data_IF_089657035376
#
_entry.id   IF_089657035376
#
_cell.length_a   1.000
_cell.length_b   1.000
_cell.length_c   1.000
_cell.angle_alpha   90.00
_cell.angle_beta   90.00
_cell.angle_gamma   90.00
#
_symmetry.space_group_name_H-M   'P 1'
#
loop_
_entity.id
_entity.type
_entity.pdbx_description
1 polymer ?
#
# COMPACT_ATOMS: atom_id res chain seq x y z
N UNK A 1 -7.47 -15.01 73.20
CA UNK A 1 -8.49 -14.85 71.58
C UNK A 1 -7.99 -13.86 71.03
N UNK A 2 -8.26 -14.26 69.84
CA UNK A 2 -7.38 -13.50 68.56
C UNK A 2 -7.06 -11.95 69.02
N UNK A 3 -5.81 -11.50 68.02
CA UNK A 3 -5.68 -9.98 67.83
C UNK A 3 -6.71 -10.06 66.33
N UNK A 4 -6.82 -8.59 65.82
CA UNK A 4 -6.84 -8.10 64.59
C UNK A 4 -6.79 -6.59 64.69
N UNK A 5 -5.99 -5.68 64.92
CA UNK A 5 -6.12 -4.37 64.46
C UNK A 5 -5.80 -4.11 62.88
N UNK A 6 -6.58 -3.65 61.71
CA UNK A 6 -6.45 -3.61 60.54
C UNK A 6 -5.59 -2.37 60.44
N UNK A 7 -4.86 -2.62 59.42
CA UNK A 7 -4.10 -1.45 58.68
C UNK A 7 -4.54 -0.79 57.53
N UNK A 8 -4.98 -0.09 57.11
CA UNK A 8 -5.54 1.38 56.71
C UNK A 8 -4.52 1.03 55.59
N UNK A 9 -4.71 0.83 54.23
CA UNK A 9 -4.08 0.44 52.76
C UNK A 9 -4.26 2.07 52.13
N UNK A 10 -2.92 2.81 52.19
CA UNK A 10 -2.78 4.28 51.39
C UNK A 10 -2.62 4.16 49.98
N UNK A 11 -3.35 3.26 49.16
CA UNK A 11 -2.77 3.16 47.31
C UNK A 11 -3.95 4.04 47.29
N UNK A 12 -3.60 5.36 46.20
CA UNK A 12 -4.52 5.91 45.54
C UNK A 12 -5.42 5.03 44.55
N UNK A 13 -6.75 5.32 44.61
CA UNK A 13 -7.76 4.59 43.70
C UNK A 13 -6.96 4.57 42.41
N UNK A 14 -7.08 3.35 41.69
CA UNK A 14 -6.25 3.30 40.40
C UNK A 14 -7.55 3.88 39.66
N UNK A 15 -7.17 4.73 39.38
CA UNK A 15 -8.06 5.67 37.99
C UNK A 15 -8.60 5.14 36.48
N UNK A 16 -9.66 4.14 36.58
CA UNK A 16 -10.09 4.02 35.59
C UNK A 16 -10.50 4.38 34.35
N UNK A 17 -9.22 4.43 33.53
CA UNK A 17 -9.55 5.69 32.45
C UNK A 17 -10.44 5.24 31.42
N UNK A 18 -11.37 5.72 31.08
CA UNK A 18 -12.26 5.20 29.85
C UNK A 18 -12.24 4.60 28.72
N UNK A 19 -11.84 3.44 28.44
CA UNK A 19 -11.64 2.99 27.08
C UNK A 19 -11.81 3.72 25.86
N UNK A 20 -12.72 4.43 25.95
CA UNK A 20 -13.22 5.24 24.53
C UNK A 20 -12.28 6.25 24.62
N UNK A 21 -11.57 6.96 25.08
CA UNK A 21 -10.40 7.94 25.19
C UNK A 21 -9.39 7.70 25.03
N UNK A 22 -8.94 6.40 25.01
CA UNK A 22 -7.58 6.15 24.71
C UNK A 22 -7.31 5.25 23.16
N UNK A 23 -8.85 4.94 23.07
CA UNK A 23 -9.04 4.51 21.43
C UNK A 23 -8.86 5.41 20.68
N UNK A 24 -9.80 7.08 20.87
CA UNK A 24 -9.67 8.14 20.72
C UNK A 24 -7.99 8.58 20.21
N UNK A 25 -7.78 8.11 21.40
CA UNK A 25 -6.06 8.76 21.19
C UNK A 25 -5.37 8.20 20.13
N UNK A 26 -5.61 6.62 20.45
CA UNK A 26 -4.57 6.31 19.68
C UNK A 26 -5.11 6.53 17.57
N UNK A 27 -6.47 6.27 17.63
CA UNK A 27 -6.65 6.88 16.05
C UNK A 27 -6.74 7.94 15.74
N UNK A 28 -6.35 9.01 16.41
CA UNK A 28 -5.68 10.42 16.57
C UNK A 28 -4.11 10.49 15.82
N UNK A 29 -3.70 9.59 17.13
CA UNK A 29 -2.32 9.37 16.56
C UNK A 29 -1.44 8.77 15.38
N UNK A 30 -2.53 7.94 14.82
CA UNK A 30 -2.69 6.67 13.68
C UNK A 30 -2.60 8.17 12.30
N UNK A 31 -3.95 8.77 12.44
CA UNK A 31 -3.99 9.88 11.78
C UNK A 31 -3.09 11.27 10.89
N UNK A 32 -2.28 11.27 12.85
CA UNK A 32 -1.40 12.02 12.35
C UNK A 32 -0.13 11.58 11.82
N UNK A 33 0.26 10.28 12.30
CA UNK A 33 1.14 9.42 11.58
C UNK A 33 1.53 10.01 10.30
N UNK A 34 -0.18 9.08 9.59
CA UNK A 34 -0.44 8.94 7.95
C UNK A 34 -0.10 9.99 7.27
N UNK A 35 -0.33 11.37 7.91
CA UNK A 35 -0.61 12.80 7.60
C UNK A 35 1.03 13.14 7.46
N UNK A 36 1.86 13.28 8.53
CA UNK A 36 3.39 12.88 8.33
C UNK A 36 3.72 12.20 7.59
N UNK A 37 3.61 11.25 6.99
CA UNK A 37 4.32 10.19 6.22
C UNK A 37 3.76 10.93 4.69
N UNK A 38 2.70 10.94 4.73
CA UNK A 38 2.33 11.46 3.52
C UNK A 38 2.33 12.95 3.24
N UNK A 39 3.20 13.82 4.08
CA UNK A 39 3.67 14.86 4.10
C UNK A 39 5.34 14.58 3.42
N UNK A 40 6.11 13.93 3.96
CA UNK A 40 7.42 13.26 3.97
C UNK A 40 7.36 13.03 2.61
N UNK A 41 6.65 12.10 1.96
CA UNK A 41 6.76 11.36 0.38
C UNK A 41 6.50 12.49 -0.35
N UNK A 42 5.52 13.42 -0.40
CA UNK A 42 4.75 14.36 -0.88
C UNK A 42 6.23 15.08 -0.91
N UNK A 43 7.15 15.28 -0.33
CA UNK A 43 7.97 16.34 -0.36
C UNK A 43 9.29 15.28 -1.07
N UNK A 44 9.59 14.26 -0.82
CA UNK A 44 10.66 13.55 -1.08
C UNK A 44 10.09 13.65 -2.82
N UNK A 45 9.04 12.79 -3.27
CA UNK A 45 8.40 12.80 -4.74
C UNK A 45 8.72 13.95 -5.58
N UNK A 46 8.42 15.23 -4.88
CA UNK A 46 8.34 16.61 -5.69
C UNK A 46 9.78 17.29 -5.59
N UNK A 47 10.72 16.67 -4.79
CA UNK A 47 12.20 17.10 -4.70
C UNK A 47 12.94 16.39 -5.50
N UNK A 48 12.38 15.12 -5.93
CA UNK A 48 12.92 14.36 -7.05
C UNK A 48 12.91 14.41 -8.21
N UNK A 49 10.96 15.09 -8.04
CA UNK A 49 10.73 15.96 -9.71
C UNK A 49 11.73 17.21 -9.67
N UNK A 50 11.91 17.96 -8.84
CA UNK A 50 12.52 19.42 -9.33
C UNK A 50 13.90 18.91 -9.64
N UNK A 51 14.51 17.89 -9.51
CA UNK A 51 16.34 17.54 -9.71
C UNK A 51 15.88 16.82 -11.26
N UNK A 52 14.43 16.57 -11.60
CA UNK A 52 14.73 15.43 -12.99
C UNK A 52 14.91 13.98 -12.74
N UNK A 53 15.16 14.14 -11.77
CA UNK A 53 15.60 12.30 -12.00
C UNK A 53 14.97 11.73 -10.66
N UNK A 54 13.29 10.93 -10.72
CA UNK A 54 13.35 9.98 -10.20
C UNK A 54 14.23 8.65 -9.63
N UNK A 55 14.75 8.53 -8.55
CA UNK A 55 15.67 7.71 -8.48
C UNK A 55 15.08 6.32 -8.40
N UNK A 56 14.63 4.76 -8.75
CA UNK A 56 14.19 4.17 -8.40
C UNK A 56 14.19 3.33 -6.82
N UNK A 57 13.13 3.38 -6.14
CA UNK A 57 12.83 2.68 -5.38
C UNK A 57 12.71 1.06 -5.30
N UNK A 58 13.02 0.63 -4.19
CA UNK A 58 12.63 -0.97 -3.89
C UNK A 58 11.03 -1.02 -3.79
N UNK A 59 10.75 -1.59 -4.46
CA UNK A 59 9.42 -2.05 -4.40
C UNK A 59 8.88 -3.86 -4.06
N UNK A 60 7.60 -4.07 -3.20
CA UNK A 60 7.69 -5.89 -2.92
C UNK A 60 6.54 -6.03 -4.04
N UNK A 61 6.73 -7.06 -4.66
CA UNK A 61 5.51 -7.60 -5.55
C UNK A 61 5.45 -9.42 -5.25
N UNK A 62 4.48 -9.39 -5.58
CA UNK A 62 4.54 -11.02 -5.31
C UNK A 62 4.77 -11.77 -6.56
N UNK A 63 5.26 -13.08 -6.08
CA UNK A 63 5.87 -13.80 -6.74
C UNK A 63 5.49 -13.98 -7.99
N UNK A 64 4.07 -14.55 -7.38
CA UNK A 64 3.07 -14.62 -8.74
C UNK A 64 2.91 -13.55 -9.90
N UNK A 65 3.07 -12.68 -8.90
CA UNK A 65 2.99 -11.02 -10.06
C UNK A 65 4.14 -10.35 -10.71
N UNK A 66 5.09 -11.05 -10.33
CA UNK A 66 6.76 -11.30 -11.38
C UNK A 66 6.33 -12.25 -12.36
N UNK A 67 5.88 -13.53 -12.03
CA UNK A 67 5.74 -14.28 -13.55
C UNK A 67 4.97 -13.83 -14.34
N UNK A 68 3.55 -12.74 -13.60
CA UNK A 68 2.40 -12.55 -14.51
C UNK A 68 3.05 -11.05 -15.29
N UNK A 69 4.42 -10.33 -14.64
CA UNK A 69 5.19 -9.40 -15.74
C UNK A 69 5.92 -9.72 -16.47
N UNK A 70 6.57 -10.82 -16.07
CA UNK A 70 7.48 -11.51 -16.75
C UNK A 70 6.61 -11.78 -18.25
N UNK A 71 5.62 -12.15 -18.17
CA UNK A 71 4.91 -12.87 -19.58
C UNK A 71 4.53 -11.53 -19.94
N UNK A 72 4.03 -10.62 -19.62
CA UNK A 72 3.84 -9.72 -20.36
C UNK A 72 4.82 -8.35 -20.89
N UNK A 73 5.98 -8.94 -20.08
CA UNK A 73 7.18 -7.84 -20.95
C UNK A 73 7.25 -8.45 -21.96
N UNK A 74 7.26 -9.78 -22.03
CA UNK A 74 7.32 -10.56 -23.13
C UNK A 74 6.13 -10.84 -24.20
N UNK A 75 5.41 -10.68 -23.77
CA UNK A 75 4.50 -10.81 -24.86
C UNK A 75 3.98 -9.37 -25.47
N UNK A 76 4.21 -7.93 -24.56
CA UNK A 76 3.89 -6.80 -24.97
C UNK A 76 5.34 -6.20 -25.56
N UNK A 77 6.27 -6.58 -25.74
CA UNK A 77 7.86 -6.28 -25.72
C UNK A 77 8.20 -4.72 -25.67
N UNK A 78 7.90 -4.49 -24.14
CA UNK A 78 7.63 -3.05 -23.89
C UNK A 78 8.67 -3.34 -22.54
N UNK A 79 9.23 -2.58 -22.35
CA UNK A 79 10.40 -2.14 -20.96
C UNK A 79 9.93 -2.36 -19.78
N UNK A 80 10.24 -3.32 -18.77
CA UNK A 80 9.84 -3.71 -17.37
C UNK A 80 8.73 -2.42 -16.65
N UNK A 81 9.98 -1.26 -16.85
CA UNK A 81 9.45 0.02 -15.70
C UNK A 81 8.28 0.38 -16.59
N UNK A 82 8.05 0.81 -18.09
CA UNK A 82 6.48 1.07 -18.66
C UNK A 82 5.63 0.22 -17.90
N UNK A 83 6.06 -1.03 -18.19
CA UNK A 83 4.65 -2.10 -17.74
C UNK A 83 4.44 -1.86 -16.03
N UNK A 84 4.91 -1.36 -15.48
CA UNK A 84 5.12 -1.15 -13.91
C UNK A 84 4.59 0.21 -13.76
N UNK A 85 4.84 1.00 -14.50
CA UNK A 85 4.03 2.26 -14.41
C UNK A 85 2.54 2.24 -15.13
N UNK A 86 2.24 1.54 -16.26
CA UNK A 86 0.74 1.14 -16.24
C UNK A 86 0.05 0.37 -15.71
N UNK A 87 0.99 -0.79 -14.55
CA UNK A 87 0.48 -1.46 -13.82
C UNK A 87 -0.23 -0.45 -12.10
N UNK A 88 0.47 0.23 -11.92
CA UNK A 88 0.43 1.39 -10.97
C UNK A 88 -0.60 2.04 -11.02
N UNK A 89 -0.42 2.65 -12.55
CA UNK A 89 -1.92 3.60 -12.66
C UNK A 89 -3.07 3.38 -12.88
N UNK A 90 -3.11 1.63 -13.34
CA UNK A 90 -4.25 0.82 -13.69
C UNK A 90 -4.87 0.44 -12.51
N UNK A 91 -3.84 -0.14 -11.71
CA UNK A 91 -4.28 -0.49 -10.34
C UNK A 91 -4.89 0.60 -9.59
N UNK A 92 -4.31 1.68 -9.03
CA UNK A 92 -5.24 3.06 -8.65
C UNK A 92 -6.60 3.39 -9.85
N UNK A 93 -6.55 3.41 -10.69
CA UNK A 93 -7.88 4.30 -11.44
C UNK A 93 -9.01 2.97 -11.18
N UNK A 94 -8.86 1.36 -11.37
CA UNK A 94 -9.59 0.77 -11.09
C UNK A 94 -10.03 0.80 -9.30
N UNK A 95 -9.24 0.56 -8.48
CA UNK A 95 -9.83 0.74 -7.11
C UNK A 95 -10.48 1.92 -6.92
N UNK A 96 -10.31 3.43 -7.65
CA UNK A 96 -10.77 4.44 -7.36
C UNK A 96 -12.08 4.48 -8.24
N UNK A 97 -12.46 3.78 -9.21
CA UNK A 97 -13.45 3.59 -10.13
C UNK A 97 -14.65 2.91 -9.89
N UNK A 98 -14.03 1.83 -9.02
CA UNK A 98 -15.04 0.92 -8.24
C UNK A 98 -14.99 0.98 -7.06
N UNK A 99 -14.50 2.48 -5.97
CA UNK A 99 -14.81 2.92 -5.13
C UNK A 99 -14.54 1.98 -3.41
N UNK A 100 -13.90 0.86 -3.84
CA UNK A 100 -13.21 -0.15 -3.43
C UNK A 100 -12.05 0.58 -2.03
N UNK A 101 -12.40 0.16 -0.86
CA UNK A 101 -11.87 1.33 0.44
C UNK A 101 -10.23 0.23 0.79
N UNK A 102 -9.26 0.67 0.26
CA UNK A 102 -7.83 0.90 0.46
C UNK A 102 -7.55 -0.27 0.92
N UNK A 103 -8.30 -0.66 2.45
CA UNK A 103 -8.10 -1.43 3.51
C UNK A 103 -8.85 -2.91 3.00
N UNK A 104 -9.69 -2.95 2.16
CA UNK A 104 -10.42 -3.98 1.57
C UNK A 104 -9.42 -4.67 0.45
N UNK A 105 -8.73 -4.18 -0.58
CA UNK A 105 -7.70 -3.78 -1.23
C UNK A 105 -6.63 -4.18 -0.50
N UNK A 106 -5.99 -3.94 0.42
CA UNK A 106 -5.08 -4.19 0.96
C UNK A 106 -5.33 -5.85 1.45
N UNK A 107 -6.12 -6.41 2.02
CA UNK A 107 -6.21 -7.85 2.59
C UNK A 107 -6.41 -8.44 1.07
N UNK A 108 -7.13 -8.20 0.30
CA UNK A 108 -6.96 -9.13 -0.91
C UNK A 108 -5.90 -9.37 -1.90
N UNK A 109 -4.79 -8.25 -1.47
CA UNK A 109 -3.24 -8.62 -2.16
C UNK A 109 -2.57 -9.25 -1.03
N UNK A 110 -2.82 -9.36 0.01
CA UNK A 110 -1.84 -9.81 1.11
C UNK A 110 -2.64 -11.63 0.79
N UNK A 111 -4.09 -11.77 1.11
CA UNK A 111 -4.23 -12.90 0.68
C UNK A 111 -4.05 -13.52 -0.50
N UNK A 112 -3.74 -12.67 -1.65
CA UNK A 112 -3.39 -13.20 -2.75
C UNK A 112 -1.66 -13.37 -2.90
N UNK A 113 -1.36 -13.02 -2.25
CA UNK A 113 0.38 -12.95 -2.00
C UNK A 113 0.88 -13.79 -0.96
N UNK A 114 1.99 -15.14 -1.70
CA UNK A 114 2.18 -16.01 -0.57
C UNK A 114 3.89 -15.61 -0.14
N UNK A 115 4.53 -15.32 -1.18
CA UNK A 115 5.63 -14.81 -1.41
C UNK A 115 6.34 -13.22 -1.94
N UNK A 116 6.58 -12.41 -1.32
CA UNK A 116 6.92 -11.39 -1.54
C UNK A 116 8.81 -11.65 -2.51
N UNK A 117 8.59 -11.03 -3.58
CA UNK A 117 10.10 -10.65 -4.30
C UNK A 117 10.21 -8.42 -4.68
N UNK A 118 11.59 -8.13 -4.61
CA UNK A 118 11.77 -7.24 -4.73
C UNK A 118 12.24 -6.71 -5.90
N UNK A 119 11.57 -5.34 -6.48
CA UNK A 119 11.96 -4.56 -7.43
C UNK A 119 12.16 -3.72 -7.63
N UNK A 120 12.81 -2.85 -8.49
CA UNK A 120 13.51 -1.70 -8.25
C UNK A 120 12.37 -0.82 -9.11
N UNK A 121 11.76 0.30 -8.95
CA UNK A 121 10.62 0.69 -9.43
C UNK A 121 10.54 2.28 -9.40
N UNK A 122 10.94 2.75 -10.39
CA UNK A 122 11.23 4.27 -10.91
C UNK A 122 9.62 4.75 -11.74
N UNK A 123 9.55 5.79 -10.88
CA UNK A 123 7.84 6.64 -11.06
C UNK A 123 7.96 7.27 -12.40
N UNK A 124 7.34 7.00 -13.24
CA UNK A 124 7.56 8.07 -14.25
C UNK A 124 6.49 9.50 -13.63
N UNK A 125 6.93 10.68 -14.72
CA UNK A 125 6.06 11.91 -14.36
C UNK A 125 4.69 11.59 -14.24
N UNK A 126 4.22 10.88 -15.49
CA UNK A 126 2.92 10.96 -15.18
C UNK A 126 2.13 9.79 -14.56
N UNK A 127 2.33 9.15 -13.75
CA UNK A 127 1.98 8.30 -12.70
C UNK A 127 2.64 8.62 -11.23
N UNK A 128 3.16 10.27 -11.16
CA UNK A 128 3.34 10.37 -9.93
C UNK A 128 2.58 11.34 -9.23
N UNK A 129 1.56 11.80 -9.96
CA UNK A 129 0.36 12.56 -9.28
C UNK A 129 -0.34 11.05 -8.83
N UNK A 130 -0.86 10.07 -9.38
CA UNK A 130 -1.21 9.06 -8.64
C UNK A 130 -0.72 8.66 -7.66
N UNK A 131 0.77 8.51 -7.40
CA UNK A 131 1.73 8.32 -5.83
C UNK A 131 1.25 8.99 -5.07
N UNK A 132 1.12 10.73 -5.41
CA UNK A 132 0.65 11.65 -4.55
C UNK A 132 -0.43 11.72 -4.02
N UNK A 133 -1.39 11.36 -4.33
CA UNK A 133 -2.92 10.99 -4.79
C UNK A 133 -3.39 10.14 -3.94
N UNK A 134 -2.76 9.36 -3.58
CA UNK A 134 -2.28 7.58 -3.15
C UNK A 134 -2.32 8.32 -1.88
N UNK A 135 -1.16 8.91 -0.88
CA UNK A 135 -1.33 9.17 0.46
C UNK A 135 -1.30 8.38 1.19
N UNK A 136 -0.83 6.97 1.17
CA UNK A 136 -0.58 5.66 1.80
C UNK A 136 0.79 4.85 1.68
N UNK A 137 1.09 4.62 2.63
CA UNK A 137 2.49 4.54 2.43
C UNK A 137 2.75 2.68 1.87
N UNK A 138 1.44 1.61 1.95
CA UNK A 138 1.93 0.46 1.26
C UNK A 138 0.57 0.76 -0.23
N UNK A 139 0.95 2.12 -0.39
CA UNK A 139 -0.14 2.24 -1.86
C UNK A 139 0.16 1.90 -3.33
N UNK A 140 1.79 2.12 -3.11
CA UNK A 140 2.63 0.90 -4.13
C UNK A 140 2.37 -0.15 -4.32
N UNK A 141 2.56 -1.14 -3.27
CA UNK A 141 2.35 -2.74 -3.04
C UNK A 141 1.00 -3.11 -3.39
N UNK A 142 0.17 -2.06 -2.82
CA UNK A 142 -1.21 -2.49 -3.30
C UNK A 142 -2.02 -2.34 -4.60
N UNK A 143 -1.49 -1.44 -4.99
CA UNK A 143 -1.74 -0.70 -6.74
C UNK A 143 -1.43 -1.37 -7.85
N UNK A 144 0.27 -1.86 -7.34
CA UNK A 144 1.40 -2.46 -8.39
C UNK A 144 0.77 -3.94 -8.37
N UNK A 145 0.71 -4.57 -7.59
CA UNK A 145 0.18 -6.10 -7.49
C UNK A 145 -1.18 -6.08 -8.08
N UNK A 146 -1.95 -5.31 -7.58
CA UNK A 146 -3.74 -5.46 -8.51
C UNK A 146 -3.27 -5.08 -9.72
N UNK A 147 -3.00 -4.24 -9.94
CA UNK A 147 -2.67 -3.50 -11.55
C UNK A 147 -1.91 -4.50 -12.32
N UNK A 148 -0.90 -5.11 -12.41
CA UNK A 148 0.05 -6.25 -12.74
C UNK A 148 -1.34 -7.30 -13.00
N UNK A 149 -1.86 -7.96 -11.97
CA UNK A 149 -2.76 -9.61 -12.31
C UNK A 149 -3.85 -8.25 -13.26
N UNK A 150 -4.35 -7.49 -12.96
CA UNK A 150 -5.22 -7.11 -13.89
C UNK A 150 -5.29 -6.61 -14.90
N UNK A 151 -3.88 -6.18 -15.25
CA UNK A 151 -3.41 -6.24 -16.79
C UNK A 151 -2.92 -7.45 -17.38
N UNK A 152 -2.33 -8.18 -16.51
CA UNK A 152 -2.04 -9.69 -16.72
C UNK A 152 -3.77 -10.66 -17.79
N UNK A 153 -4.42 -10.54 -16.54
CA UNK A 153 -6.00 -10.48 -17.12
C UNK A 153 -6.37 -10.09 -18.14
N UNK A 154 -6.53 -8.79 -18.33
CA UNK A 154 -7.44 -8.17 -19.35
C UNK A 154 -6.30 -8.16 -20.89
N UNK A 155 -5.17 -8.21 -20.48
CA UNK A 155 -4.17 -8.33 -22.24
C UNK A 155 -3.86 -9.62 -22.49
N UNK A 156 -3.50 -10.82 -21.46
CA UNK A 156 -3.36 -11.96 -21.63
C UNK A 156 -4.50 -12.97 -21.74
N UNK A 157 -4.91 -13.39 -20.32
CA UNK A 157 -5.88 -14.08 -20.43
C UNK A 157 -7.46 -13.72 -21.55
N UNK A 158 -7.95 -12.55 -21.53
CA UNK A 158 -8.50 -12.62 -23.12
C UNK A 158 -8.23 -12.27 -24.28
N UNK A 159 -6.98 -12.00 -24.22
CA UNK A 159 -6.17 -12.99 -25.93
C UNK A 159 -6.10 -14.25 -25.88
N UNK A 160 -6.08 -15.37 -24.84
CA UNK A 160 -6.38 -16.41 -25.14
C UNK A 160 -7.75 -16.56 -25.62
N UNK A 161 -9.01 -16.26 -25.14
CA UNK A 161 -10.65 -16.29 -25.14
C UNK A 161 -10.52 -16.18 -26.80
N UNK A 162 -9.31 -15.49 -27.77
CA UNK A 162 -9.46 -15.23 -29.03
C UNK A 162 -9.45 -16.24 -30.00
N UNK A 163 -9.34 -17.48 -29.72
CA UNK A 163 -9.37 -17.80 -30.63
C UNK A 163 -11.26 -18.72 -31.49
N UNK A 164 -11.95 -18.16 -32.00
CA UNK A 164 -12.54 -18.93 -32.70
C UNK A 164 -12.38 -20.02 -33.43
#
# INVERSE_FOLDING_TARGET
>A
MAEANHTSSTRPPKKHRDPNLIARSKDELKRQQEDYIRETMKTSALKSLRQGKMQPSPVRVGKKCKIQLDDLQMRLQVDEKTILNMAFAYGYHESMQNQIKIQHLRKKVEDMIIDEETLMFEVNECTLDTLLKSGIEDAIFIYLNLGIILLHSRLIELETSAIF
#
